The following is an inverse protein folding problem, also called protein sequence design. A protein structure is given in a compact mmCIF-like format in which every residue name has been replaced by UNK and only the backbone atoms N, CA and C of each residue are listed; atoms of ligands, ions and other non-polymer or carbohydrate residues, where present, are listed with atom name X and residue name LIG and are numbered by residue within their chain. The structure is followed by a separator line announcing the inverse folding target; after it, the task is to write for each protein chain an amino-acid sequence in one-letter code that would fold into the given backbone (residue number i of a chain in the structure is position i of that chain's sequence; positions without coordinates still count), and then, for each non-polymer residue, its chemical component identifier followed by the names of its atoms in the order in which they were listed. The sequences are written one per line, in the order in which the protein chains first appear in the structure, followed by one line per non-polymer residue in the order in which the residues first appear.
data_IF_363452337855
#
_entry.id   IF_363452337855
#
_cell.length_a   1.000
_cell.length_b   1.000
_cell.length_c   1.000
_cell.angle_alpha   90.00
_cell.angle_beta   90.00
_cell.angle_gamma   90.00
#
_symmetry.space_group_name_H-M   'P 1'
#
loop_
_entity.id
_entity.type
_entity.pdbx_description
1 polymer ?
#
# COMPACT_ATOMS: atom_id res chain seq x y z
N UNK A 1 23.22 -27.65 -34.36
CA UNK A 1 22.10 -27.34 -33.33
C UNK A 1 22.00 -26.63 -32.50
N UNK A 2 21.19 -25.32 -32.94
CA UNK A 2 20.84 -24.20 -32.48
C UNK A 2 19.74 -24.36 -31.51
N UNK A 3 19.74 -24.33 -29.84
CA UNK A 3 19.05 -25.05 -28.95
C UNK A 3 18.84 -22.59 -28.78
N UNK A 4 17.49 -22.73 -28.89
CA UNK A 4 16.92 -21.30 -28.88
C UNK A 4 16.05 -21.71 -27.46
N UNK A 5 16.86 -21.04 -26.63
CA UNK A 5 16.43 -20.95 -25.47
C UNK A 5 15.25 -19.74 -25.07
N UNK A 6 13.38 -20.06 -25.34
CA UNK A 6 12.75 -18.85 -25.02
C UNK A 6 12.84 -18.66 -23.61
N UNK A 7 13.54 -17.97 -23.35
CA UNK A 7 13.46 -17.07 -21.84
C UNK A 7 11.72 -16.14 -22.66
N UNK A 8 10.96 -16.48 -21.71
CA UNK A 8 9.68 -15.97 -21.38
C UNK A 8 9.59 -15.14 -20.56
N UNK A 9 9.76 -13.99 -20.88
CA UNK A 9 10.24 -12.28 -19.89
C UNK A 9 8.25 -12.36 -20.03
N UNK A 10 8.28 -13.64 -18.41
CA UNK A 10 6.81 -12.64 -18.42
C UNK A 10 6.98 -11.22 -18.20
N UNK A 11 6.06 -11.13 -18.92
CA UNK A 11 5.91 -9.16 -18.79
C UNK A 11 5.07 -8.99 -17.77
N UNK A 12 5.34 -9.63 -16.47
CA UNK A 12 4.51 -8.34 -15.64
C UNK A 12 4.37 -6.90 -15.86
N UNK A 13 3.05 -6.62 -15.77
CA UNK A 13 3.30 -5.18 -16.53
C UNK A 13 4.00 -4.54 -14.74
N UNK A 14 5.16 -4.10 -14.91
CA UNK A 14 5.82 -2.83 -13.96
C UNK A 14 4.60 -2.38 -13.81
N UNK A 15 3.43 -2.21 -13.22
CA UNK A 15 2.74 -0.64 -13.17
C UNK A 15 3.61 0.22 -12.28
N UNK A 16 4.25 0.83 -13.42
CA UNK A 16 4.89 2.19 -12.79
C UNK A 16 4.01 2.96 -12.41
N UNK A 17 3.27 2.96 -10.78
CA UNK A 17 2.49 4.15 -10.63
C UNK A 17 3.32 5.50 -9.96
N UNK A 18 3.43 6.33 -11.35
CA UNK A 18 3.36 7.71 -10.73
C UNK A 18 2.65 8.14 -9.65
N UNK A 19 2.74 8.97 -8.95
CA UNK A 19 2.54 9.34 -7.59
C UNK A 19 1.50 10.29 -7.45
N UNK A 20 0.35 9.70 -8.83
CA UNK A 20 -1.19 9.86 -9.22
C UNK A 20 -1.80 9.68 -7.53
N UNK A 21 -3.06 10.64 -7.55
CA UNK A 21 -3.91 10.28 -6.51
C UNK A 21 -4.93 9.22 -6.96
N UNK A 22 -5.51 8.07 -6.19
CA UNK A 22 -6.09 7.14 -6.58
C UNK A 22 -7.62 7.80 -7.03
N UNK A 23 -7.84 7.64 -8.02
CA UNK A 23 -8.74 8.38 -8.73
C UNK A 23 -9.58 6.99 -9.78
N UNK A 24 -10.87 7.39 -10.29
CA UNK A 24 -11.81 6.65 -11.25
C UNK A 24 -12.91 6.14 -10.27
N UNK A 25 -13.35 4.61 -10.92
CA UNK A 25 -14.44 4.63 -9.77
C UNK A 25 -14.00 3.60 -8.82
N UNK A 26 -15.03 3.51 -7.76
CA UNK A 26 -14.98 2.69 -6.78
C UNK A 26 -14.13 1.56 -6.51
N UNK A 27 -14.11 0.74 -7.74
CA UNK A 27 -13.06 -0.45 -8.02
C UNK A 27 -12.13 -0.51 -8.28
N UNK A 28 -11.48 0.66 -9.02
CA UNK A 28 -10.47 1.44 -9.58
C UNK A 28 -9.43 1.70 -8.26
N UNK A 29 -10.59 2.73 -7.79
CA UNK A 29 -10.11 3.38 -6.53
C UNK A 29 -9.27 2.12 -5.34
N UNK A 30 -10.35 1.32 -5.26
CA UNK A 30 -9.85 0.11 -4.14
C UNK A 30 -8.50 -0.56 -4.71
N UNK A 31 -8.55 -0.91 -5.78
CA UNK A 31 -7.14 -1.51 -6.55
C UNK A 31 -5.77 -0.62 -5.82
N UNK A 32 -6.30 0.50 -6.32
CA UNK A 32 -5.28 1.73 -6.34
C UNK A 32 -4.57 1.67 -5.02
N UNK A 33 -6.07 1.32 -3.90
CA UNK A 33 -5.04 1.79 -2.51
C UNK A 33 -4.60 0.59 -2.32
N UNK A 34 -5.03 -0.74 -2.80
CA UNK A 34 -4.40 -1.62 -2.34
C UNK A 34 -3.16 -2.08 -2.72
N UNK A 35 -2.50 -1.56 -3.79
CA UNK A 35 -1.19 -1.63 -4.33
C UNK A 35 -0.16 -0.78 -3.59
N UNK A 36 -0.88 0.66 -3.15
CA UNK A 36 -0.15 1.36 -2.80
C UNK A 36 0.67 1.15 -1.37
N UNK A 37 -0.64 0.56 -0.47
CA UNK A 37 -0.34 0.18 0.97
C UNK A 37 0.38 -1.40 1.04
N UNK A 38 0.63 -2.64 -0.03
CA UNK A 38 1.47 -3.78 -0.02
C UNK A 38 2.68 -2.75 -0.75
N UNK A 39 3.32 -2.09 -1.33
CA UNK A 39 3.94 -1.16 -1.55
C UNK A 39 4.59 -0.88 -0.49
N UNK A 40 4.11 0.25 0.09
CA UNK A 40 4.59 0.80 1.64
C UNK A 40 5.25 -0.25 2.58
N UNK A 41 3.85 -1.34 2.80
CA UNK A 41 3.98 -2.37 3.83
C UNK A 41 5.51 -3.13 3.44
N UNK A 42 5.88 -3.37 2.27
CA UNK A 42 6.79 -3.76 1.47
C UNK A 42 8.32 -3.22 2.73
N UNK A 43 8.08 -1.90 2.03
CA UNK A 43 9.14 -0.68 2.13
C UNK A 43 9.50 -1.09 3.53
N UNK A 44 8.39 -0.63 4.49
CA UNK A 44 8.36 -0.88 6.05
C UNK A 44 8.83 -2.54 6.51
N UNK A 45 8.37 -3.53 6.03
CA UNK A 45 9.55 -5.02 6.58
C UNK A 45 10.73 -4.61 6.60
N UNK A 46 11.47 -4.49 5.31
CA UNK A 46 13.05 -4.08 4.90
C UNK A 46 13.73 -3.05 6.08
N UNK A 47 12.95 -2.69 6.46
CA UNK A 47 13.36 -1.69 7.88
C UNK A 47 13.58 -2.68 9.27
N UNK A 48 14.81 -3.00 9.40
CA UNK A 48 15.11 -3.39 10.58
C UNK A 48 15.41 -3.01 12.31
N UNK A 49 14.00 -2.51 12.31
CA UNK A 49 13.57 -2.01 13.54
C UNK A 49 12.09 -2.73 14.36
N UNK A 50 12.79 -2.82 15.64
CA UNK A 50 11.81 -3.79 16.52
C UNK A 50 11.03 -2.74 16.70
N UNK A 51 10.74 -1.42 16.87
CA UNK A 51 9.28 -1.06 16.86
C UNK A 51 8.00 -0.48 15.88
N UNK A 52 8.67 -1.27 14.40
CA UNK A 52 7.87 -1.67 13.56
C UNK A 52 6.72 -2.40 13.68
N UNK A 53 6.46 -3.15 13.91
CA UNK A 53 5.15 -4.22 14.87
C UNK A 53 4.58 -3.14 15.62
N UNK A 54 4.98 -2.60 16.43
CA UNK A 54 4.26 -2.14 17.09
C UNK A 54 3.30 -0.79 16.39
N UNK A 55 4.62 0.01 15.45
CA UNK A 55 3.41 1.24 14.75
C UNK A 55 2.77 0.23 13.81
N UNK A 56 2.74 -0.54 13.16
CA UNK A 56 1.63 -1.25 12.22
C UNK A 56 0.58 -1.84 13.22
N UNK A 57 0.46 -1.99 14.42
CA UNK A 57 -0.39 -2.25 15.00
C UNK A 57 -1.10 -1.42 15.82
N UNK A 58 -0.41 -0.22 16.32
CA UNK A 58 -1.16 1.42 16.42
C UNK A 58 -1.65 2.05 15.16
N UNK A 59 -1.14 1.96 13.74
CA UNK A 59 -1.62 2.04 12.67
C UNK A 59 -2.96 1.79 12.22
N UNK A 60 -2.85 0.35 12.04
CA UNK A 60 -4.25 -0.43 12.12
C UNK A 60 -5.51 -0.09 13.17
N UNK A 61 -5.23 0.35 14.25
CA UNK A 61 -6.19 0.86 15.41
C UNK A 61 -7.05 2.04 15.20
N UNK A 62 -5.80 3.28 14.61
CA UNK A 62 -6.18 4.07 14.08
C UNK A 62 -7.11 4.35 13.01
N UNK A 63 -6.68 3.73 11.86
CA UNK A 63 -7.09 3.71 10.74
C UNK A 63 -8.78 3.55 10.26
N UNK A 64 -8.63 1.92 11.38
CA UNK A 64 -10.14 1.19 11.53
C UNK A 64 -11.10 2.01 12.42
N UNK A 65 -10.56 2.87 13.46
CA UNK A 65 -11.74 3.55 13.94
C UNK A 65 -11.89 5.03 13.33
N UNK A 66 -10.79 5.07 12.56
CA UNK A 66 -11.37 6.29 11.52
C UNK A 66 -12.57 6.15 10.54
N UNK A 67 -12.00 4.90 9.96
CA UNK A 67 -12.75 4.07 8.79
C UNK A 67 -14.24 3.71 9.00
N UNK A 68 -14.97 3.80 10.41
CA UNK A 68 -15.72 2.86 11.29
C UNK A 68 -16.91 4.08 10.96
N UNK A 69 -16.23 5.02 10.94
CA UNK A 69 -17.29 6.30 11.02
C UNK A 69 -18.31 6.03 9.26
N UNK A 70 -17.68 5.18 8.79
CA UNK A 70 -18.42 5.09 7.28
C UNK A 70 -18.77 3.33 7.16
N UNK A 71 -19.00 2.65 8.39
CA UNK A 71 -19.03 1.07 8.42
C UNK A 71 -19.89 0.96 7.05
N UNK A 72 -19.93 -0.22 6.56
CA UNK A 72 -20.70 -1.19 5.70
C UNK A 72 -20.50 -0.11 4.10
N UNK A 73 -19.96 1.00 3.95
CA UNK A 73 -20.16 1.39 2.80
C UNK A 73 -18.36 1.66 2.11
N UNK A 74 -18.68 1.93 1.00
CA UNK A 74 -17.40 1.77 -0.21
C UNK A 74 -16.25 2.68 0.53
N UNK A 75 -16.92 4.15 1.32
CA UNK A 75 -15.97 4.90 1.85
C UNK A 75 -15.24 4.37 3.00
N UNK A 76 -15.91 3.57 3.35
CA UNK A 76 -14.83 2.61 4.80
C UNK A 76 -13.65 2.01 4.30
N UNK A 77 -13.25 1.00 3.24
CA UNK A 77 -11.95 1.18 2.61
C UNK A 77 -11.46 1.53 2.32
N UNK A 78 -11.93 3.08 1.63
CA UNK A 78 -11.09 4.20 0.85
C UNK A 78 -10.97 5.49 1.96
N UNK A 79 -11.65 5.47 3.03
CA UNK A 79 -11.01 6.16 4.21
C UNK A 79 -9.66 5.60 5.08
N UNK A 80 -10.34 4.04 5.44
CA UNK A 80 -9.19 3.00 5.79
C UNK A 80 -7.54 2.58 4.95
N UNK A 81 -7.74 2.79 3.70
CA UNK A 81 -6.96 2.97 2.81
C UNK A 81 -5.61 4.38 2.76
N UNK A 82 -6.24 5.47 2.94
CA UNK A 82 -5.91 6.30 2.88
C UNK A 82 -4.87 6.72 3.87
N UNK A 83 -5.94 6.50 5.01
CA UNK A 83 -5.29 6.52 6.40
C UNK A 83 -3.65 5.96 6.70
N UNK A 84 -3.80 4.13 6.15
CA UNK A 84 -2.68 3.45 6.11
C UNK A 84 -1.39 4.15 5.72
N UNK A 85 -1.60 4.70 3.83
CA UNK A 85 -0.69 5.43 3.56
C UNK A 85 -0.14 6.56 3.68
N UNK A 86 -1.05 7.18 4.54
CA UNK A 86 -0.63 8.64 4.88
C UNK A 86 0.42 8.46 6.24
N UNK A 87 -0.22 7.00 7.40
CA UNK A 87 1.11 7.21 8.34
C UNK A 87 2.19 6.44 8.05
N UNK A 88 2.01 5.31 7.11
CA UNK A 88 3.70 4.78 6.02
C UNK A 88 4.54 6.11 5.61
N UNK A 89 3.83 6.72 4.58
CA UNK A 89 4.79 7.76 4.29
C UNK A 89 5.32 8.51 5.32
N UNK A 90 4.88 8.59 6.42
CA UNK A 90 5.14 9.50 7.59
C UNK A 90 6.14 8.87 8.66
N UNK A 91 5.67 7.51 8.78
CA UNK A 91 6.93 6.81 9.52
C UNK A 91 8.03 6.61 8.77
N UNK A 92 7.77 6.51 7.63
CA UNK A 92 9.37 6.48 6.83
C UNK A 92 10.03 7.58 6.95
N UNK A 93 9.23 8.79 6.38
CA UNK A 93 9.96 10.25 6.68
C UNK A 93 10.59 10.21 8.05
N UNK A 94 9.69 9.80 9.17
CA UNK A 94 10.30 10.12 10.04
C UNK A 94 11.79 9.05 10.46
N UNK A 95 11.68 8.35 9.87
CA UNK A 95 13.00 7.23 9.90
C UNK A 95 14.41 7.87 9.45
N UNK A 96 14.14 8.88 8.41
CA UNK A 96 15.40 9.52 7.49
C UNK A 96 16.19 11.02 8.40
N UNK A 97 15.62 11.06 9.45
CA UNK A 97 15.78 12.02 10.18
C UNK A 97 17.10 11.87 10.91
#
# INVERSE_FOLDING_TARGET
MKTLIIASIVNLPMMVFSETNCDGNTYEINQCLKQKMQNLDEKLDKIKNHSIQEFKKYRHKICSNISSTYKDSSYEAIKYGNCIISLDKWYIEQLKK
#
